data_IF_674866467211
#
_entry.id   IF_674866467211
#
_cell.length_a   1.000
_cell.length_b   1.000
_cell.length_c   1.000
_cell.angle_alpha   90.00
_cell.angle_beta   90.00
_cell.angle_gamma   90.00
#
_symmetry.space_group_name_H-M   'P 1'
#
loop_
_entity.id
_entity.type
_entity.pdbx_description
1 polymer ?
#
# COMPACT_ATOMS: atom_id res chain seq x y z
N UNK A 1 -15.02 -14.08 26.33
CA UNK A 1 -14.58 -15.15 26.32
C UNK A 1 -14.51 -15.78 27.68
N UNK A 2 -14.70 -17.23 27.73
CA UNK A 2 -14.30 -17.78 29.21
C UNK A 2 -12.87 -18.70 29.10
N UNK A 3 -13.01 -18.28 30.61
CA UNK A 3 -11.71 -18.94 30.63
C UNK A 3 -11.78 -20.46 30.50
N UNK A 4 -11.03 -21.41 30.17
CA UNK A 4 -10.74 -22.60 29.92
C UNK A 4 -10.69 -23.50 31.27
N UNK A 5 -10.34 -22.86 31.94
CA UNK A 5 -9.52 -23.80 33.15
C UNK A 5 -10.88 -23.01 34.36
N UNK A 6 -10.79 -22.19 34.63
CA UNK A 6 -11.73 -21.40 35.94
C UNK A 6 -12.76 -21.19 35.45
N UNK A 7 -13.58 -21.06 33.99
CA UNK A 7 -15.03 -20.73 33.97
C UNK A 7 -15.13 -19.68 34.19
N UNK A 8 -13.90 -18.43 34.59
CA UNK A 8 -14.48 -17.20 34.47
C UNK A 8 -14.83 -16.60 33.33
N UNK A 9 -15.57 -15.95 32.69
CA UNK A 9 -16.01 -14.75 32.09
C UNK A 9 -14.47 -13.52 32.27
N UNK A 10 -13.76 -13.32 31.02
CA UNK A 10 -12.67 -12.55 30.74
C UNK A 10 -13.08 -11.26 30.70
N UNK A 11 -12.71 -10.01 31.38
CA UNK A 11 -12.81 -9.34 30.94
C UNK A 11 -12.08 -8.69 29.70
N UNK A 12 -12.39 -7.16 29.16
CA UNK A 12 -12.03 -6.99 27.80
C UNK A 12 -10.26 -6.91 27.93
N UNK A 13 -9.60 -6.25 29.41
CA UNK A 13 -8.52 -5.89 29.41
C UNK A 13 -7.40 -7.54 29.65
N UNK A 14 -8.32 -8.55 30.68
CA UNK A 14 -8.02 -10.10 30.83
C UNK A 14 -7.93 -10.38 29.17
N UNK A 15 -8.57 -10.36 28.05
CA UNK A 15 -8.21 -11.09 27.19
C UNK A 15 -7.23 -10.05 26.06
N UNK A 16 -6.87 -8.68 26.46
CA UNK A 16 -6.06 -8.31 25.80
C UNK A 16 -4.38 -8.52 26.23
N UNK A 17 -4.17 -9.09 27.73
CA UNK A 17 -3.29 -9.38 28.53
C UNK A 17 -2.61 -10.54 28.25
N UNK A 18 -4.14 -11.32 27.56
CA UNK A 18 -3.75 -12.83 27.33
C UNK A 18 -3.37 -13.66 28.92
N UNK A 19 -3.82 -13.25 30.03
CA UNK A 19 -3.27 -13.78 31.38
C UNK A 19 -4.69 -13.55 31.65
N UNK A 20 -5.23 -14.71 32.29
CA UNK A 20 -6.08 -14.49 33.69
C UNK A 20 -6.15 -14.31 34.75
N UNK A 21 -6.85 -13.21 35.60
CA UNK A 21 -6.45 -12.72 36.77
C UNK A 21 -6.90 -13.72 37.67
N UNK A 22 -7.94 -14.62 37.49
CA UNK A 22 -8.41 -15.51 38.70
C UNK A 22 -7.70 -16.61 38.60
N UNK A 23 -6.91 -17.36 38.26
CA UNK A 23 -6.12 -18.40 37.57
C UNK A 23 -4.55 -18.14 37.32
N UNK A 24 -4.20 -17.45 37.16
CA UNK A 24 -2.93 -16.53 36.67
C UNK A 24 -2.45 -17.17 35.21
N UNK A 25 -3.63 -17.79 34.69
CA UNK A 25 -2.79 -18.70 33.45
C UNK A 25 -2.65 -17.81 32.28
N UNK A 26 -1.94 -18.06 31.37
CA UNK A 26 -1.94 -17.51 30.45
C UNK A 26 -2.55 -17.83 29.04
N UNK A 27 -3.63 -17.23 28.50
CA UNK A 27 -4.89 -17.43 27.24
C UNK A 27 -3.88 -17.08 26.26
N UNK A 28 -3.77 -18.30 25.12
CA UNK A 28 -3.48 -18.18 23.99
C UNK A 28 -4.24 -17.34 23.42
N UNK A 29 -4.71 -15.60 23.49
CA UNK A 29 -4.99 -15.36 22.35
C UNK A 29 -3.94 -15.49 21.19
N UNK A 30 -5.50 -15.95 20.29
CA UNK A 30 -4.99 -16.07 18.98
C UNK A 30 -4.44 -14.33 18.29
N UNK A 31 -2.89 -14.38 18.96
CA UNK A 31 -2.06 -12.69 18.01
C UNK A 31 -3.04 -12.44 17.19
N UNK A 32 -3.91 -11.05 17.29
CA UNK A 32 -5.06 -10.83 16.18
C UNK A 32 -4.15 -10.79 14.64
N UNK A 33 -4.43 -11.63 13.70
CA UNK A 33 -2.95 -11.70 12.79
C UNK A 33 -3.07 -10.28 11.88
N UNK A 34 -2.32 -9.85 12.07
CA UNK A 34 -1.62 -8.69 11.24
C UNK A 34 -2.10 -8.91 9.36
N UNK A 35 -2.87 -9.90 9.20
CA UNK A 35 -3.46 -10.43 8.23
C UNK A 35 -4.05 -9.33 7.13
N UNK A 36 -4.88 -8.09 7.78
CA UNK A 36 -5.12 -6.90 7.07
C UNK A 36 -4.10 -6.12 6.73
N UNK A 37 -2.69 -5.85 7.65
CA UNK A 37 -2.16 -5.10 7.22
C UNK A 37 -0.93 -5.55 5.81
N UNK A 38 -0.96 -7.09 6.09
CA UNK A 38 0.05 -7.69 5.15
C UNK A 38 -0.50 -7.36 3.50
N UNK A 39 -2.03 -7.79 3.85
CA UNK A 39 -2.82 -7.45 2.54
C UNK A 39 -2.76 -5.78 2.10
N UNK A 40 -2.90 -5.02 2.58
CA UNK A 40 -3.13 -3.89 2.69
C UNK A 40 -1.57 -3.47 1.97
N UNK A 41 -0.88 -3.30 2.22
CA UNK A 41 0.63 -2.94 2.00
C UNK A 41 1.20 -3.63 0.86
N UNK A 42 0.42 -4.95 0.52
CA UNK A 42 0.75 -5.64 -0.81
C UNK A 42 0.32 -5.06 -1.78
N UNK A 43 -0.86 -5.02 -1.52
CA UNK A 43 -1.77 -4.29 -2.23
C UNK A 43 -1.66 -2.79 -2.58
N UNK A 44 -1.42 -1.90 -1.70
CA UNK A 44 -0.68 -0.75 -2.38
C UNK A 44 0.62 -0.68 -2.86
N UNK A 45 1.71 -1.69 -3.21
CA UNK A 45 2.93 -1.51 -4.14
C UNK A 45 2.95 -1.59 -5.29
N UNK A 46 1.93 -3.00 -5.52
CA UNK A 46 1.74 -3.23 -6.68
C UNK A 46 0.61 -2.78 -7.35
N UNK A 47 -0.64 -1.18 -6.70
CA UNK A 47 -1.24 -0.68 -7.45
C UNK A 47 -0.86 1.06 -7.81
N UNK A 48 0.38 0.60 -7.02
CA UNK A 48 0.69 2.12 -7.50
C UNK A 48 1.77 2.12 -9.25
N UNK A 49 2.47 0.51 -9.04
CA UNK A 49 2.94 0.05 -10.32
C UNK A 49 2.42 0.41 -11.27
N UNK A 50 0.95 -0.36 -11.34
CA UNK A 50 -0.12 0.36 -12.04
C UNK A 50 -0.31 1.11 -12.79
N UNK A 51 -0.99 2.01 -11.38
CA UNK A 51 -1.02 3.85 -11.82
C UNK A 51 0.39 4.27 -12.25
N UNK A 52 1.37 4.44 -11.94
CA UNK A 52 2.91 4.37 -12.93
C UNK A 52 2.74 3.98 -14.33
N UNK A 53 2.47 2.96 -14.58
CA UNK A 53 1.99 2.51 -16.15
C UNK A 53 1.23 3.38 -16.79
N UNK A 54 0.07 3.27 -16.03
CA UNK A 54 -1.24 4.12 -16.61
C UNK A 54 -0.67 5.52 -16.84
N UNK A 55 -0.07 6.29 -15.94
CA UNK A 55 0.53 7.55 -16.48
C UNK A 55 1.46 7.77 -17.56
N UNK A 56 2.55 6.63 -17.18
CA UNK A 56 3.17 6.84 -18.69
C UNK A 56 2.80 6.47 -19.82
N UNK A 57 1.84 5.56 -19.99
CA UNK A 57 0.64 5.60 -21.44
C UNK A 57 -0.18 6.77 -22.00
N UNK A 58 -0.81 6.93 -20.48
CA UNK A 58 -1.91 8.00 -21.00
C UNK A 58 -1.22 9.29 -21.17
N UNK A 59 -0.24 9.44 -20.17
CA UNK A 59 0.70 10.82 -20.59
C UNK A 59 1.42 11.15 -21.99
N UNK A 60 1.93 10.13 -22.49
CA UNK A 60 2.22 9.52 -23.87
C UNK A 60 1.01 9.97 -24.91
N UNK A 61 0.08 9.31 -24.73
CA UNK A 61 -1.08 9.52 -25.78
C UNK A 61 -1.73 10.85 -25.11
N UNK A 62 -1.90 11.24 -24.22
CA UNK A 62 -2.31 12.93 -23.28
C UNK A 62 -0.80 14.07 -23.96
N UNK A 63 0.20 14.01 -24.63
CA UNK A 63 1.12 14.41 -24.60
C UNK A 63 0.74 15.07 -26.43
N UNK A 64 0.02 14.10 -26.93
CA UNK A 64 0.15 14.05 -28.48
C UNK A 64 -1.34 14.82 -28.66
N UNK A 65 -2.55 15.04 -27.87
CA UNK A 65 -3.80 15.65 -27.86
C UNK A 65 -3.26 17.02 -27.07
N UNK A 66 -2.73 17.75 -26.27
CA UNK A 66 -2.54 18.77 -25.94
C UNK A 66 -1.36 19.42 -26.19
N UNK A 67 -0.37 18.84 -26.76
CA UNK A 67 1.23 19.27 -27.53
C UNK A 67 0.04 19.72 -29.11
N UNK A 68 -1.18 19.95 -29.30
CA UNK A 68 -1.15 20.86 -30.40
C UNK A 68 -1.59 22.64 -29.71
N UNK A 69 -0.75 23.16 -31.06
CA UNK A 69 -1.13 24.33 -30.78
C UNK A 69 -2.54 24.87 -31.28
N UNK A 70 -2.36 26.42 -31.31
CA UNK A 70 -4.27 27.18 -31.74
C UNK A 70 -4.77 26.76 -33.34
N UNK A 71 -3.61 26.35 -33.79
CA UNK A 71 -3.79 26.09 -35.22
C UNK A 71 -4.21 24.61 -35.48
N UNK A 72 -4.40 23.41 -34.32
CA UNK A 72 -4.16 22.06 -34.36
C UNK A 72 -2.78 21.27 -34.75
N UNK A 73 -1.96 21.62 -35.23
CA UNK A 73 -0.66 21.18 -35.40
C UNK A 73 0.08 21.17 -34.44
N UNK A 74 0.85 19.85 -34.43
CA UNK A 74 1.77 19.18 -33.07
C UNK A 74 2.68 20.11 -33.03
N UNK A 75 2.74 21.07 -32.03
CA UNK A 75 3.86 21.31 -31.39
C UNK A 75 4.85 21.04 -31.03
N UNK A 76 6.14 20.55 -31.60
CA UNK A 76 7.16 19.76 -30.74
C UNK A 76 7.41 20.05 -29.61
N UNK A 77 7.73 21.33 -29.28
CA UNK A 77 7.85 22.08 -28.10
C UNK A 77 7.07 21.66 -26.76
N UNK A 78 5.73 21.88 -27.36
CA UNK A 78 4.90 21.58 -26.06
C UNK A 78 4.77 19.68 -25.85
N UNK A 79 4.40 19.24 -26.84
CA UNK A 79 4.36 17.76 -26.71
C UNK A 79 5.67 17.38 -25.95
N UNK A 80 6.92 17.58 -26.20
CA UNK A 80 7.98 16.96 -25.66
C UNK A 80 7.99 17.72 -24.04
N UNK A 81 7.76 18.83 -23.80
CA UNK A 81 7.11 19.46 -22.41
C UNK A 81 6.18 18.39 -21.35
N UNK A 82 5.54 18.42 -22.35
CA UNK A 82 4.24 17.50 -21.52
C UNK A 82 4.42 15.73 -21.61
N UNK A 83 5.57 15.32 -21.98
CA UNK A 83 5.48 13.90 -22.35
C UNK A 83 6.89 13.88 -21.16
N UNK A 84 7.73 14.93 -21.23
CA UNK A 84 8.96 14.66 -20.52
C UNK A 84 8.18 14.70 -18.44
N UNK A 85 6.80 15.81 -18.59
CA UNK A 85 6.25 16.34 -17.30
C UNK A 85 5.47 14.50 -16.82
N UNK A 86 4.71 13.98 -17.86
CA UNK A 86 4.79 12.27 -18.00
C UNK A 86 5.34 11.70 -17.49
N UNK A 87 7.10 11.63 -18.07
CA UNK A 87 7.92 10.64 -17.68
C UNK A 87 8.15 10.67 -16.12
N UNK A 88 9.15 11.79 -15.92
CA UNK A 88 8.99 11.80 -14.51
C UNK A 88 7.92 11.50 -13.24
N UNK A 89 6.84 11.92 -13.60
CA UNK A 89 5.93 11.84 -12.98
C UNK A 89 5.65 10.30 -12.94
N UNK A 90 5.66 9.73 -14.00
CA UNK A 90 5.60 7.99 -13.68
C UNK A 90 6.47 7.60 -13.24
N UNK A 91 7.77 8.03 -13.64
CA UNK A 91 8.94 7.40 -12.74
C UNK A 91 8.85 7.88 -11.67
N UNK A 92 8.66 8.68 -10.90
CA UNK A 92 8.62 8.71 -9.57
C UNK A 92 7.46 8.46 -8.52
N UNK A 93 6.34 8.02 -9.35
CA UNK A 93 5.16 7.49 -8.72
C UNK A 93 5.09 5.72 -8.69
N UNK A 94 6.53 5.53 -9.85
CA UNK A 94 6.38 4.13 -10.08
C UNK A 94 7.56 3.38 -8.70
N UNK A 95 8.67 4.36 -9.05
CA UNK A 95 9.54 4.35 -8.10
C UNK A 95 9.38 4.74 -6.52
N UNK A 96 7.62 5.38 -5.92
CA UNK A 96 7.57 5.02 -4.36
C UNK A 96 6.92 3.76 -4.73
N UNK A 97 5.85 3.23 -5.49
CA UNK A 97 5.70 2.05 -5.29
C UNK A 97 6.50 0.99 -5.07
N UNK A 98 7.58 0.89 -5.48
CA UNK A 98 8.77 -0.17 -5.61
C UNK A 98 9.53 -0.05 -3.81
N UNK A 99 9.62 1.59 -3.66
CA UNK A 99 10.19 1.44 -1.89
C UNK A 99 8.97 1.30 -1.01
N UNK A 100 7.51 1.34 -0.92
CA UNK A 100 6.80 0.67 -0.51
C UNK A 100 6.48 -0.68 -0.55
N UNK A 101 6.92 -1.71 -1.33
CA UNK A 101 6.96 -3.16 -1.46
C UNK A 101 8.18 -3.31 -1.02
N UNK A 102 9.83 -2.95 -0.93
CA UNK A 102 10.77 -3.10 -0.10
C UNK A 102 10.61 -2.82 1.29
N UNK A 103 9.92 -1.93 1.79
CA UNK A 103 10.00 -1.73 3.11
C UNK A 103 9.10 -2.82 3.84
N UNK A 104 8.08 -3.20 2.87
CA UNK A 104 6.86 -4.75 3.22
C UNK A 104 8.02 -5.65 3.33
N UNK A 105 8.76 -5.74 2.41
CA UNK A 105 9.06 -6.77 2.40
C UNK A 105 10.28 -6.80 3.19
N UNK A 106 11.17 -5.66 3.96
CA UNK A 106 12.26 -5.61 5.09
C UNK A 106 11.08 -6.04 6.04
N UNK A 107 10.20 -5.54 6.66
CA UNK A 107 9.36 -5.65 7.85
C UNK A 107 8.62 -7.25 7.83
N UNK A 108 7.99 -8.12 6.91
CA UNK A 108 7.79 -9.34 6.88
C UNK A 108 9.46 -10.35 7.15
N UNK A 109 10.29 -10.26 6.73
CA UNK A 109 11.70 -10.77 7.27
C UNK A 109 12.01 -10.37 8.88
N UNK A 110 11.66 -9.63 9.32
CA UNK A 110 12.03 -8.66 10.62
C UNK A 110 11.04 -9.28 11.43
N UNK A 111 10.05 -10.18 11.31
CA UNK A 111 8.79 -10.35 11.73
C UNK A 111 8.86 -12.20 12.09
#
# INVERSE_FOLDING_TARGET
MKCTECGKELTAEEQSQGTCSSCGKKIETPATSNTSEEIYTTLVGQSLKIVGIIVLVGGFIGSFLIGKDDYGYLSYSSFFFYLFVSVIGGLLITGMGEIVNFLYTICKKLK
#
